data_IF_539104708845
#
_entry.id   IF_539104708845
#
_cell.length_a   1.000
_cell.length_b   1.000
_cell.length_c   1.000
_cell.angle_alpha   90.00
_cell.angle_beta   90.00
_cell.angle_gamma   90.00
#
_symmetry.space_group_name_H-M   'P 1'
#
loop_
_entity.id
_entity.type
_entity.pdbx_description
1 polymer ?
#
# COMPACT_ATOMS: atom_id res chain seq x y z
N UNK A 1 7.46 2.62 16.47
CA UNK A 1 6.62 2.26 15.77
C UNK A 1 6.42 1.22 15.37
N UNK A 2 4.91 0.89 15.10
CA UNK A 2 4.61 -0.34 14.48
C UNK A 2 4.65 -0.54 12.97
N UNK A 3 5.49 -1.88 12.33
CA UNK A 3 5.36 -1.80 11.29
C UNK A 3 4.96 -3.36 10.73
N UNK A 4 3.92 -3.19 9.71
CA UNK A 4 3.51 -4.31 9.18
C UNK A 4 4.49 -4.30 7.81
N UNK A 5 5.13 -5.39 7.49
CA UNK A 5 5.41 -5.97 6.39
C UNK A 5 4.11 -6.52 5.41
N UNK A 6 4.29 -6.31 3.88
CA UNK A 6 3.61 -6.91 3.19
C UNK A 6 4.25 -7.65 2.47
N UNK A 7 4.82 -8.80 2.44
CA UNK A 7 5.72 -9.69 1.62
C UNK A 7 4.86 -10.33 0.03
N UNK A 8 5.69 -9.96 -0.84
CA UNK A 8 4.93 -10.52 -2.12
C UNK A 8 6.43 -11.14 -3.03
N UNK A 9 7.52 -11.55 -1.87
CA UNK A 9 8.71 -12.24 -2.53
C UNK A 9 8.26 -13.59 -2.20
N UNK A 10 9.31 -14.61 -2.36
CA UNK A 10 9.92 -15.86 -2.40
C UNK A 10 10.46 -16.14 -0.73
N UNK A 11 11.05 -15.05 -0.29
CA UNK A 11 12.19 -14.84 1.38
C UNK A 11 10.99 -14.88 2.22
N UNK A 12 11.29 -15.41 3.11
CA UNK A 12 10.89 -15.53 4.64
C UNK A 12 11.48 -14.15 5.33
N UNK A 13 10.40 -13.34 6.04
CA UNK A 13 10.61 -12.38 7.21
C UNK A 13 10.16 -12.77 8.17
N UNK A 14 11.54 -12.98 9.18
CA UNK A 14 11.38 -13.03 10.55
C UNK A 14 10.53 -12.17 11.26
N UNK A 15 9.32 -12.16 11.94
CA UNK A 15 8.60 -11.23 12.69
C UNK A 15 9.73 -10.79 13.80
N UNK A 16 9.96 -9.76 14.03
CA UNK A 16 10.76 -8.93 15.42
C UNK A 16 9.82 -7.96 16.21
N UNK A 17 9.71 -7.61 17.40
CA UNK A 17 9.73 -6.28 18.28
C UNK A 17 9.04 -5.21 17.33
N UNK A 18 7.58 -5.50 17.43
CA UNK A 18 7.01 -4.03 16.82
C UNK A 18 6.61 -4.03 15.68
N UNK A 19 7.58 -5.46 14.81
CA UNK A 19 7.40 -5.79 13.40
C UNK A 19 6.61 -7.17 12.31
N UNK A 20 5.91 -7.14 12.29
CA UNK A 20 5.26 -8.46 11.84
C UNK A 20 4.89 -8.42 9.91
N UNK A 21 5.27 -9.84 9.78
CA UNK A 21 5.61 -10.00 8.10
C UNK A 21 3.75 -10.64 8.25
N UNK A 22 3.56 -10.61 6.81
CA UNK A 22 1.98 -11.02 5.66
C UNK A 22 2.80 -11.54 4.83
N UNK A 23 3.10 -12.79 4.35
CA UNK A 23 2.81 -13.23 2.97
C UNK A 23 1.72 -13.06 2.34
N UNK A 24 1.66 -12.15 1.26
CA UNK A 24 0.82 -11.84 0.30
C UNK A 24 0.59 -12.46 -0.92
N UNK A 25 1.45 -13.16 -1.12
CA UNK A 25 1.51 -14.36 -1.99
C UNK A 25 0.40 -15.17 -2.44
N UNK A 26 0.08 -15.96 -1.45
CA UNK A 26 -1.40 -17.16 -1.36
C UNK A 26 -2.14 -16.67 -1.23
N UNK A 27 -2.67 -14.94 -1.21
CA UNK A 27 -3.40 -14.13 -0.90
C UNK A 27 -4.71 -13.71 -2.25
N UNK A 28 -5.66 -14.05 -2.66
CA UNK A 28 -6.46 -14.06 -3.39
C UNK A 28 -7.41 -13.08 -3.06
N UNK A 29 -6.48 -11.53 -4.19
CA UNK A 29 -6.87 -10.65 -4.12
C UNK A 29 -7.22 -10.01 -5.52
N UNK A 30 -8.73 -9.37 -5.36
CA UNK A 30 -8.77 -8.60 -7.01
C UNK A 30 -8.75 -7.57 -6.95
N UNK A 31 -8.56 -6.83 -7.79
CA UNK A 31 -8.29 -5.39 -8.35
C UNK A 31 -9.62 -4.38 -7.83
N UNK A 32 -9.23 -2.84 -7.67
CA UNK A 32 -10.37 -1.92 -7.09
C UNK A 32 -10.99 -1.92 -8.23
N UNK A 33 -12.19 -1.95 -8.20
CA UNK A 33 -13.64 -1.36 -9.63
C UNK A 33 -14.24 0.05 -9.78
N UNK A 34 -13.77 0.42 -8.32
CA UNK A 34 -13.87 1.85 -8.70
C UNK A 34 -15.58 2.14 -8.76
N UNK A 35 -15.93 0.91 -7.28
CA UNK A 35 -17.52 1.33 -7.50
C UNK A 35 -18.02 2.20 -6.44
N UNK A 36 -17.10 2.86 -5.95
CA UNK A 36 -17.31 4.06 -4.83
C UNK A 36 -18.08 3.28 -3.73
N UNK A 37 -18.59 1.94 -3.14
CA UNK A 37 -19.21 1.53 -2.67
C UNK A 37 -18.49 1.98 -1.27
N UNK A 38 -16.83 2.10 -0.80
CA UNK A 38 -16.46 2.74 0.57
C UNK A 38 -15.99 4.25 0.99
N UNK A 39 -16.84 4.79 -0.38
CA UNK A 39 -17.46 6.09 -0.53
C UNK A 39 -19.09 6.20 0.52
N UNK A 40 -19.73 5.52 -0.30
CA UNK A 40 -20.92 5.88 0.09
C UNK A 40 -21.50 5.34 1.23
N UNK A 41 -21.57 5.60 2.14
CA UNK A 41 -21.92 4.84 3.40
C UNK A 41 -22.99 5.00 3.62
N UNK A 42 -24.07 5.12 3.25
CA UNK A 42 -25.70 4.80 3.16
C UNK A 42 -26.05 3.83 2.68
N UNK A 43 -24.90 3.12 2.45
CA UNK A 43 -25.91 1.83 1.58
C UNK A 43 -25.13 1.01 1.72
N UNK A 44 -23.53 0.85 2.44
CA UNK A 44 -22.24 -0.04 2.34
C UNK A 44 -21.32 0.10 3.57
N UNK A 45 -22.07 0.89 4.79
CA UNK A 45 -20.68 0.97 5.95
C UNK A 45 -19.61 1.54 5.65
N UNK A 46 -19.36 2.03 4.46
CA UNK A 46 -18.01 2.46 3.93
C UNK A 46 -16.66 0.91 3.85
N UNK A 47 -17.51 -0.44 3.55
CA UNK A 47 -16.84 -1.28 3.70
C UNK A 47 -16.54 -1.33 2.08
N UNK A 48 -15.58 -2.50 1.78
CA UNK A 48 -15.58 -2.76 0.34
C UNK A 48 -16.53 -3.74 -0.13
N UNK A 49 -17.10 -3.55 -1.38
CA UNK A 49 -18.12 -4.17 -1.85
C UNK A 49 -17.60 -5.65 -2.29
N UNK A 50 -16.32 -6.01 -2.50
CA UNK A 50 -15.50 -7.07 -3.09
C UNK A 50 -14.73 -8.24 -1.72
N UNK A 51 -15.56 -8.96 -2.41
CA UNK A 51 -15.53 -10.13 -0.86
C UNK A 51 -14.12 -10.90 -1.33
N UNK A 52 -13.37 -11.09 -0.56
CA UNK A 52 -11.85 -11.77 -0.88
C UNK A 52 -11.09 -11.82 -0.07
N UNK A 53 -9.99 -11.80 0.31
CA UNK A 53 -8.62 -12.14 1.69
C UNK A 53 -8.45 -10.42 1.77
N UNK A 54 -8.62 -9.69 1.40
CA UNK A 54 -8.68 -8.18 1.76
C UNK A 54 -9.38 -8.12 2.78
N UNK A 55 -10.21 -8.71 3.28
CA UNK A 55 -11.08 -8.35 4.09
C UNK A 55 -10.60 -9.02 5.67
N UNK A 56 -9.40 -9.78 5.26
CA UNK A 56 -8.25 -10.40 6.65
C UNK A 56 -7.57 -9.05 6.94
N UNK A 57 -7.10 -8.45 5.62
CA UNK A 57 -6.13 -7.21 5.83
C UNK A 57 -6.54 -5.93 6.28
N UNK A 58 -7.73 -5.64 6.14
CA UNK A 58 -8.02 -4.11 6.72
C UNK A 58 -7.93 -4.28 8.20
N UNK A 59 -8.26 -4.93 8.88
CA UNK A 59 -8.34 -4.63 10.40
C UNK A 59 -7.14 -5.01 10.87
N UNK A 60 -6.20 -5.72 9.95
CA UNK A 60 -4.57 -5.66 10.52
C UNK A 60 -4.26 -4.67 10.20
N UNK A 61 -3.98 -4.04 8.63
CA UNK A 61 -3.23 -2.61 8.75
C UNK A 61 -3.61 -1.91 8.91
N UNK A 62 -5.26 -1.88 9.76
CA UNK A 62 -5.11 -0.91 11.04
C UNK A 62 -5.11 -0.75 11.76
N UNK A 63 -3.57 -1.71 12.64
CA UNK A 63 -3.15 -1.52 13.39
C UNK A 63 -1.72 -0.92 13.99
N UNK A 64 -1.42 -0.46 12.61
CA UNK A 64 0.04 -0.02 12.34
C UNK A 64 0.01 1.16 11.78
N UNK A 65 1.66 1.92 12.23
CA UNK A 65 1.47 3.25 11.93
C UNK A 65 2.45 3.27 10.86
N UNK A 66 3.10 1.99 9.93
CA UNK A 66 4.16 2.37 8.84
C UNK A 66 3.76 0.72 8.06
N UNK A 67 3.62 0.85 7.14
CA UNK A 67 3.32 -0.41 6.07
C UNK A 67 4.68 0.02 5.14
N UNK A 68 5.13 -1.58 5.03
CA UNK A 68 6.21 -1.97 3.82
C UNK A 68 5.94 -2.55 3.17
N UNK A 69 5.82 -2.45 1.75
CA UNK A 69 5.69 -3.35 0.92
C UNK A 69 7.41 -3.71 0.21
N UNK A 70 7.28 -5.48 0.21
CA UNK A 70 8.59 -5.93 -0.35
C UNK A 70 8.08 -6.30 -1.77
N UNK A 71 8.27 -6.11 -2.49
CA UNK A 71 7.77 -6.80 -3.74
C UNK A 71 8.45 -6.49 -5.15
N UNK A 72 8.68 -7.47 -6.45
CA UNK A 72 9.03 -7.66 -7.68
C UNK A 72 8.42 -6.05 -8.03
N UNK A 73 9.49 -4.74 -8.69
CA UNK A 73 9.03 -4.14 -9.47
C UNK A 73 8.43 -4.53 -11.11
N UNK A 74 7.88 -3.44 -11.29
CA UNK A 74 6.77 -3.79 -12.48
C UNK A 74 6.12 -3.10 -13.50
N UNK A 75 7.03 -2.59 -14.52
CA UNK A 75 6.46 -1.78 -15.66
C UNK A 75 6.29 -0.11 -14.49
N UNK A 76 7.19 0.17 -14.38
CA UNK A 76 7.53 1.41 -13.59
C UNK A 76 6.09 1.78 -12.28
N UNK A 77 6.23 0.70 -11.39
CA UNK A 77 5.28 0.41 -10.27
C UNK A 77 5.47 -1.11 -9.13
N UNK A 78 4.92 -0.92 -7.95
CA UNK A 78 4.87 -2.24 -7.34
C UNK A 78 4.53 -3.33 -8.08
N UNK A 79 4.52 -4.36 -7.42
CA UNK A 79 3.93 -5.66 -8.09
C UNK A 79 2.24 -5.69 -8.23
N UNK A 80 1.68 -6.42 -9.19
CA UNK A 80 0.47 -6.09 -9.17
C UNK A 80 -0.36 -6.44 -7.99
N UNK A 81 -0.09 -7.18 -7.24
CA UNK A 81 -0.82 -7.93 -6.10
C UNK A 81 -0.58 -6.79 -4.96
N UNK A 82 0.59 -6.23 -4.83
CA UNK A 82 0.87 -5.08 -3.74
C UNK A 82 -0.09 -3.45 -3.90
N UNK A 83 -0.35 -3.20 -5.62
CA UNK A 83 -1.04 -2.37 -6.21
C UNK A 83 -2.61 -2.55 -6.08
N UNK A 84 -2.95 -4.02 -5.80
CA UNK A 84 -4.27 -4.08 -5.48
C UNK A 84 -4.64 -3.94 -4.07
N UNK A 85 -3.87 -4.26 -3.11
CA UNK A 85 -4.06 -3.78 -1.75
C UNK A 85 -4.06 -2.26 -1.54
N UNK A 86 -2.73 -1.72 -2.03
CA UNK A 86 -2.60 -0.32 -1.59
C UNK A 86 -4.55 0.59 -2.43
N UNK A 87 -4.61 0.01 -3.58
CA UNK A 87 -5.50 0.75 -4.79
C UNK A 87 -6.88 0.48 -3.36
N UNK A 88 -7.18 -0.83 -2.62
CA UNK A 88 -8.19 -0.89 -1.97
C UNK A 88 -8.09 -0.16 -0.56
N UNK A 89 -7.02 0.13 -0.58
CA UNK A 89 -7.04 0.71 1.41
C UNK A 89 -7.74 2.10 1.30
N UNK A 90 -8.41 2.27 -0.07
CA UNK A 90 -9.31 3.52 -0.33
C UNK A 90 -10.59 3.62 1.30
N UNK A 91 -11.03 2.00 1.45
CA UNK A 91 -11.59 1.65 2.93
C UNK A 91 -11.33 1.92 4.05
N UNK A 92 -9.84 2.64 4.24
CA UNK A 92 -9.48 2.73 5.51
C UNK A 92 -9.27 4.53 5.67
N UNK A 93 -9.50 5.40 4.35
CA UNK A 93 -9.32 6.65 4.01
C UNK A 93 -10.46 7.10 4.74
N UNK A 94 -10.41 8.72 4.88
CA UNK A 94 -11.29 9.02 5.19
C UNK A 94 -12.51 9.02 3.76
N UNK A 95 -13.71 9.44 3.64
CA UNK A 95 -14.42 9.38 2.35
C UNK A 95 -14.72 11.28 2.03
N UNK A 96 -14.33 11.52 3.15
CA UNK A 96 -14.52 13.25 2.87
C UNK A 96 -13.49 13.91 1.83
N UNK A 97 -13.95 14.71 1.25
CA UNK A 97 -12.32 15.59 0.17
C UNK A 97 -12.13 16.89 1.30
N UNK A 98 -10.77 17.73 0.68
CA UNK A 98 -10.83 18.61 1.07
C UNK A 98 -10.18 19.39 -0.27
N UNK A 99 -10.05 20.76 -0.16
CA UNK A 99 -9.21 21.50 -1.35
C UNK A 99 -7.76 21.77 -0.74
N UNK A 100 -6.72 21.54 -0.94
CA UNK A 100 -5.54 22.13 -0.19
C UNK A 100 -4.73 22.54 -1.68
N UNK A 101 -4.08 23.70 -2.07
CA UNK A 101 -3.42 24.06 -2.38
C UNK A 101 -4.13 24.54 -4.27
N UNK A 102 -5.29 24.49 -4.36
CA UNK A 102 -6.44 24.65 -5.12
C UNK A 102 -6.63 22.93 -5.83
N UNK A 103 -6.25 21.92 -5.07
CA UNK A 103 -6.27 20.40 -5.50
C UNK A 103 -7.06 19.97 -4.60
N UNK A 104 -7.99 18.97 -5.26
CA UNK A 104 -8.78 18.08 -4.63
C UNK A 104 -8.45 16.88 -3.89
N UNK A 105 -8.06 16.89 -2.36
CA UNK A 105 -7.74 15.61 -2.03
C UNK A 105 -8.41 14.98 -0.89
N UNK A 106 -7.67 13.41 -0.50
CA UNK A 106 -8.50 12.75 0.53
C UNK A 106 -8.55 13.89 1.67
N UNK A 107 -9.13 13.39 2.49
CA UNK A 107 -8.54 14.05 4.26
C UNK A 107 -7.71 13.30 5.07
N UNK A 108 -7.19 12.24 4.40
CA UNK A 108 -6.10 11.42 5.27
C UNK A 108 -6.94 9.88 5.50
N UNK A 109 -6.38 9.23 6.26
CA UNK A 109 -6.56 7.88 6.49
C UNK A 109 -7.51 7.85 8.14
N UNK A 110 -8.22 7.07 8.53
CA UNK A 110 -9.16 6.54 9.85
C UNK A 110 -8.23 6.07 10.91
N UNK A 111 -6.95 5.29 10.25
CA UNK A 111 -5.84 4.82 11.21
C UNK A 111 -4.74 5.60 11.30
N UNK A 112 -3.96 4.95 12.07
CA UNK A 112 -3.40 5.40 12.72
C UNK A 112 -1.54 5.81 11.80
N UNK A 113 -1.53 5.01 10.49
CA UNK A 113 -0.96 5.10 9.25
C UNK A 113 -0.49 6.21 8.93
N UNK A 114 0.79 6.59 9.13
CA UNK A 114 1.53 8.03 8.95
C UNK A 114 3.19 7.68 7.50
N UNK A 115 3.17 6.29 7.33
CA UNK A 115 4.36 5.75 6.86
C UNK A 115 4.05 4.65 5.41
N UNK A 116 4.09 5.25 4.27
CA UNK A 116 4.67 3.75 3.37
C UNK A 116 5.31 3.74 2.65
N UNK A 117 6.19 2.48 2.85
CA UNK A 117 7.69 2.37 2.60
C UNK A 117 7.41 1.09 1.01
N UNK A 118 8.00 1.36 -0.10
CA UNK A 118 8.05 0.62 -0.80
C UNK A 118 9.83 -0.26 -0.85
N UNK A 119 10.21 -1.73 -0.85
CA UNK A 119 11.45 -2.02 -0.99
C UNK A 119 11.40 -3.07 -1.92
N UNK A 120 11.40 -2.37 -3.28
CA UNK A 120 11.14 -2.60 -4.34
C UNK A 120 12.84 -3.62 -5.10
N UNK A 121 12.81 -4.47 -5.36
CA UNK A 121 13.55 -5.50 -6.59
C UNK A 121 13.63 -5.76 -8.09
N UNK A 122 14.67 -6.43 -8.74
CA UNK A 122 14.08 -7.00 -10.48
C UNK A 122 14.88 -5.65 -10.94
N UNK A 123 14.83 -6.11 -12.02
CA UNK A 123 15.27 -5.56 -13.30
C UNK A 123 14.69 -3.84 -13.51
N UNK A 124 15.12 -2.91 -13.69
CA UNK A 124 14.06 -1.57 -13.78
C UNK A 124 15.18 -0.36 -14.39
N UNK A 125 14.73 0.11 -15.62
CA UNK A 125 15.20 1.23 -15.81
C UNK A 125 15.20 2.44 -15.15
N UNK A 126 16.00 3.22 -15.38
CA UNK A 126 16.23 4.93 -15.05
C UNK A 126 15.03 5.39 -15.07
N UNK A 127 14.28 5.49 -16.27
CA UNK A 127 12.56 5.81 -16.26
C UNK A 127 11.41 5.25 -15.63
N UNK A 128 11.62 4.09 -15.15
CA UNK A 128 10.54 2.88 -14.42
C UNK A 128 11.00 3.46 -13.39
N UNK A 129 11.72 3.84 -12.44
CA UNK A 129 12.40 4.21 -10.95
C UNK A 129 11.90 5.86 -11.26
N UNK A 130 12.07 6.26 -12.01
CA UNK A 130 11.49 8.09 -11.90
C UNK A 130 10.31 8.18 -11.72
N UNK A 131 9.63 7.38 -12.79
CA UNK A 131 7.91 6.90 -12.83
C UNK A 131 7.54 6.81 -11.80
N UNK A 132 8.22 6.25 -10.90
CA UNK A 132 7.31 5.17 -9.34
C UNK A 132 7.71 6.52 -8.49
N UNK A 133 8.94 7.19 -8.46
CA UNK A 133 9.02 8.12 -7.40
C UNK A 133 8.30 9.58 -7.99
N UNK A 134 7.81 9.60 -9.05
CA UNK A 134 6.36 10.86 -9.58
C UNK A 134 5.25 10.21 -8.93
N UNK A 135 5.06 9.14 -9.54
CA UNK A 135 3.69 8.66 -8.81
C UNK A 135 3.59 8.76 -7.18
N UNK A 136 4.46 8.08 -6.66
CA UNK A 136 4.95 8.64 -5.59
C UNK A 136 3.67 9.72 -4.44
N UNK A 137 4.84 10.73 -5.29
CA UNK A 137 4.54 12.35 -5.04
C UNK A 137 3.12 12.66 -4.88
N UNK A 138 2.25 12.09 -6.08
CA UNK A 138 0.92 12.10 -6.53
C UNK A 138 0.18 11.58 -5.70
N UNK A 139 0.52 10.28 -4.95
CA UNK A 139 -0.32 9.61 -4.52
C UNK A 139 -0.05 10.41 -2.50
N UNK A 140 1.46 11.04 -2.19
CA UNK A 140 1.39 11.11 -1.14
C UNK A 140 0.44 12.96 -0.83
N UNK A 141 0.15 13.74 -1.92
CA UNK A 141 -0.91 15.02 -2.28
C UNK A 141 -2.31 14.36 -1.85
N UNK A 142 -2.20 13.44 -2.58
CA UNK A 142 -3.97 12.52 -2.72
C UNK A 142 -4.30 11.73 -1.21
N UNK A 143 -3.36 11.51 -0.31
CA UNK A 143 -3.40 10.60 1.06
C UNK A 143 -3.71 11.58 2.28
N UNK A 144 -3.55 12.76 1.46
CA UNK A 144 -3.31 13.92 2.80
C UNK A 144 -1.79 14.00 3.34
N UNK A 145 -0.59 13.60 2.93
CA UNK A 145 0.33 14.01 3.44
C UNK A 145 0.66 13.07 3.89
N UNK A 146 0.47 11.18 3.94
CA UNK A 146 1.36 10.21 4.10
C UNK A 146 2.52 10.13 3.56
N UNK A 147 3.46 9.80 4.19
CA UNK A 147 4.59 10.02 3.89
C UNK A 147 5.25 8.76 3.09
N UNK A 148 5.54 8.38 1.76
CA UNK A 148 5.51 7.50 0.72
C UNK A 148 7.61 7.67 0.52
N UNK A 149 7.90 6.42 0.77
CA UNK A 149 8.95 6.20 0.13
C UNK A 149 9.68 5.46 -0.06
N UNK A 150 10.42 4.89 -1.20
CA UNK A 150 10.99 4.03 -1.99
C UNK A 150 12.37 3.46 -2.08
N UNK A 151 12.49 2.59 -1.91
CA UNK A 151 13.94 1.88 -2.12
C UNK A 151 14.23 0.64 -3.28
N UNK A 152 15.16 1.04 -4.03
CA UNK A 152 15.17 0.36 -5.00
C UNK A 152 16.37 -0.49 -4.37
N UNK A 153 16.69 -1.84 -4.35
CA UNK A 153 17.50 -2.60 -3.76
C UNK A 153 17.80 -3.73 -4.66
N UNK A 154 17.95 -3.46 -5.80
CA UNK A 154 18.48 -4.03 -7.18
C UNK A 154 18.28 -5.47 -7.37
N UNK A 155 19.03 -6.40 -7.10
CA UNK A 155 18.67 -7.72 -7.11
C UNK A 155 17.88 -8.54 -5.90
N UNK A 156 17.16 -9.72 -5.76
CA UNK A 156 16.36 -10.22 -5.36
C UNK A 156 16.90 -11.01 -4.30
N UNK A 157 18.14 -11.29 -4.37
CA UNK A 157 19.56 -11.64 -3.43
C UNK A 157 19.49 -10.40 -2.29
N UNK A 158 19.27 -9.43 -2.29
CA UNK A 158 19.99 -8.10 -1.58
C UNK A 158 18.59 -8.31 -0.69
N UNK A 159 17.66 -9.27 -0.58
CA UNK A 159 16.13 -9.16 0.53
C UNK A 159 16.99 -10.20 1.50
N UNK A 160 17.48 -10.81 1.46
CA UNK A 160 18.17 -12.20 2.75
C UNK A 160 18.28 -11.32 3.37
N UNK A 161 17.56 -11.50 4.76
CA UNK A 161 17.75 -11.12 6.12
C UNK A 161 18.86 -11.03 6.67
N UNK A 162 19.84 -10.88 7.20
CA UNK A 162 20.94 -10.96 7.55
C UNK A 162 20.43 -11.66 9.10
#
# INVERSE_FOLDING_TARGET
MRTLRLNDTEYAFCDELGMETVDVRELKLQGCMGCGACERRIHHGGECAVADDMQMLYPKIAQYEKLVFICRQSFGCCSPKCKRILDRMAVLGYPEYTVKNRELTKKGWKIPLREIEFLLYGEATPQELALFEEWLEEIHGITGGTLMRVQYIGEEAALCPY
#
